data_IF_563876086663
#
_entry.id   IF_563876086663
#
_cell.length_a   1.000
_cell.length_b   1.000
_cell.length_c   1.000
_cell.angle_alpha   90.00
_cell.angle_beta   90.00
_cell.angle_gamma   90.00
#
_symmetry.space_group_name_H-M   'P 1'
#
loop_
_entity.id
_entity.type
_entity.pdbx_description
1 polymer ?
#
# COMPACT_ATOMS: atom_id res chain seq x y z
N UNK A 1 75.77 3.70 -34.83
CA UNK A 1 75.48 3.56 -33.15
C UNK A 1 74.00 3.62 -34.04
N UNK A 2 72.94 2.56 -33.26
CA UNK A 2 71.37 2.29 -33.51
C UNK A 2 70.45 3.02 -33.15
N UNK A 3 69.61 3.89 -33.25
CA UNK A 3 69.00 4.42 -32.82
C UNK A 3 67.58 4.18 -32.37
N UNK A 4 66.79 2.81 -33.00
CA UNK A 4 65.69 2.00 -33.16
C UNK A 4 65.38 1.56 -31.81
N UNK A 5 65.97 1.20 -30.70
CA UNK A 5 65.29 1.43 -29.03
C UNK A 5 65.44 2.17 -27.90
N UNK A 6 65.71 3.16 -28.42
CA UNK A 6 65.43 4.14 -26.99
C UNK A 6 64.14 4.63 -26.63
N UNK A 7 63.72 4.33 -25.48
CA UNK A 7 62.63 4.48 -24.98
C UNK A 7 63.14 6.63 -24.85
N UNK A 8 62.76 6.74 -25.33
CA UNK A 8 62.67 8.83 -25.39
C UNK A 8 61.23 9.34 -25.71
N UNK A 9 60.93 10.12 -25.22
CA UNK A 9 59.72 10.58 -25.86
C UNK A 9 60.19 12.22 -27.20
N UNK A 10 59.09 11.59 -27.57
CA UNK A 10 59.22 13.12 -29.42
C UNK A 10 59.64 14.23 -28.78
N UNK A 11 60.60 15.17 -29.37
CA UNK A 11 60.61 16.60 -28.97
C UNK A 11 59.43 16.97 -29.39
N UNK A 12 58.83 17.53 -28.53
CA UNK A 12 57.23 18.11 -28.80
C UNK A 12 56.22 17.36 -27.83
N UNK A 13 56.52 16.28 -27.52
CA UNK A 13 55.38 15.14 -27.28
C UNK A 13 55.68 15.50 -25.42
N UNK A 14 54.81 16.32 -24.64
CA UNK A 14 55.01 16.26 -23.29
C UNK A 14 55.29 14.86 -22.67
N UNK A 15 56.14 14.59 -22.01
CA UNK A 15 56.86 13.08 -21.41
C UNK A 15 55.78 12.52 -21.08
N UNK A 16 56.39 10.59 -21.15
CA UNK A 16 55.45 9.25 -20.62
C UNK A 16 54.96 10.08 -19.23
N UNK A 17 53.53 10.45 -18.93
CA UNK A 17 53.09 10.21 -17.54
C UNK A 17 53.99 9.47 -16.47
N UNK A 18 54.16 9.84 -15.42
CA UNK A 18 54.84 9.42 -14.52
C UNK A 18 53.90 8.12 -13.45
N UNK A 19 54.44 7.28 -12.95
CA UNK A 19 53.87 6.08 -12.00
C UNK A 19 52.62 6.78 -11.35
N UNK A 20 53.10 7.75 -10.74
CA UNK A 20 52.21 8.54 -10.19
C UNK A 20 50.83 9.34 -10.76
N UNK A 21 50.73 10.26 -12.20
CA UNK A 21 49.86 10.19 -13.22
C UNK A 21 49.12 9.78 -13.17
N UNK A 22 49.73 8.08 -13.71
CA UNK A 22 48.58 7.34 -14.82
C UNK A 22 48.01 6.30 -13.37
N UNK A 23 48.75 6.55 -11.94
CA UNK A 23 47.56 5.79 -11.07
C UNK A 23 46.43 6.59 -10.95
N UNK A 24 47.06 7.85 -10.63
CA UNK A 24 45.67 9.03 -10.46
C UNK A 24 44.54 8.80 -11.61
N UNK A 25 44.89 8.91 -12.86
CA UNK A 25 44.09 8.53 -13.65
C UNK A 25 43.15 7.88 -14.02
N UNK A 26 43.91 6.43 -13.84
CA UNK A 26 43.27 5.14 -13.32
C UNK A 26 42.09 4.76 -12.01
N UNK A 27 42.67 5.77 -10.83
CA UNK A 27 41.64 5.60 -10.10
C UNK A 27 40.10 6.42 -10.48
N UNK A 28 40.78 7.86 -11.32
CA UNK A 28 39.83 8.53 -11.35
C UNK A 28 38.71 8.16 -12.62
N UNK A 29 39.20 7.45 -13.57
CA UNK A 29 38.59 6.38 -14.87
C UNK A 29 37.88 5.41 -14.01
N UNK A 30 38.20 4.32 -12.89
CA UNK A 30 37.53 3.74 -12.13
C UNK A 30 36.06 4.16 -11.34
N UNK A 31 36.62 5.04 -10.58
CA UNK A 31 35.40 6.03 -10.32
C UNK A 31 34.35 6.13 -11.31
N UNK A 32 34.80 7.20 -12.51
CA UNK A 32 33.57 7.45 -13.62
C UNK A 32 32.62 6.03 -14.37
N UNK A 33 33.59 5.05 -13.95
CA UNK A 33 32.52 3.46 -14.42
C UNK A 33 32.00 2.84 -13.59
N UNK A 34 32.40 3.23 -12.40
CA UNK A 34 31.50 2.90 -11.23
C UNK A 34 29.94 3.70 -10.96
N UNK A 35 30.30 5.18 -11.06
CA UNK A 35 29.20 5.84 -11.50
C UNK A 35 27.80 5.68 -12.04
N UNK A 36 28.53 5.20 -13.63
CA UNK A 36 27.57 5.14 -14.82
C UNK A 36 26.95 3.86 -14.29
N UNK A 37 27.57 3.02 -13.96
CA UNK A 37 26.87 1.67 -13.25
C UNK A 37 25.50 1.53 -12.00
N UNK A 38 25.98 3.04 -11.08
CA UNK A 38 25.11 2.91 -10.06
C UNK A 38 24.56 4.69 -9.80
N UNK A 39 23.70 4.48 -9.96
CA UNK A 39 22.78 5.64 -9.69
C UNK A 39 22.32 6.24 -8.13
N UNK A 40 23.40 7.00 -7.41
CA UNK A 40 23.17 7.74 -6.18
C UNK A 40 21.92 7.94 -5.86
N UNK A 41 21.17 8.65 -6.51
CA UNK A 41 20.04 9.14 -6.50
C UNK A 41 19.29 8.50 -5.63
N UNK A 42 19.19 6.93 -6.51
CA UNK A 42 18.61 5.64 -6.03
C UNK A 42 18.49 5.38 -4.56
N UNK A 43 19.38 5.26 -3.88
CA UNK A 43 20.12 5.03 -2.76
C UNK A 43 19.31 5.55 -1.69
N UNK A 44 18.40 4.93 -1.07
CA UNK A 44 17.32 5.84 0.04
C UNK A 44 18.37 6.65 1.08
N UNK A 45 18.96 6.25 1.46
CA UNK A 45 20.58 6.36 2.62
C UNK A 45 21.49 7.39 2.27
N UNK A 46 21.33 7.69 1.07
CA UNK A 46 22.05 8.55 0.29
C UNK A 46 21.91 10.11 0.31
N UNK A 47 22.46 11.11 1.29
CA UNK A 47 22.15 12.84 1.17
C UNK A 47 23.12 13.24 0.97
N UNK A 48 23.01 14.43 0.09
CA UNK A 48 23.71 15.45 0.26
C UNK A 48 23.79 16.92 1.00
N UNK A 49 24.80 17.01 1.57
CA UNK A 49 24.37 17.98 2.81
C UNK A 49 24.58 19.92 1.92
N UNK A 50 24.38 20.47 3.07
CA UNK A 50 24.68 21.38 2.28
C UNK A 50 25.72 22.64 2.16
N UNK A 51 26.75 21.82 3.21
CA UNK A 51 27.97 21.76 3.10
C UNK A 51 29.12 21.06 1.62
N UNK A 52 27.87 20.35 0.49
CA UNK A 52 28.44 19.70 -0.28
C UNK A 52 28.86 18.41 -0.01
N UNK A 53 29.72 17.94 1.41
CA UNK A 53 29.67 16.75 1.83
C UNK A 53 29.05 15.81 1.57
N UNK A 54 29.33 14.70 1.29
CA UNK A 54 28.00 13.62 0.99
C UNK A 54 27.92 12.32 2.33
N UNK A 55 26.92 12.45 2.70
CA UNK A 55 26.18 11.56 4.13
C UNK A 55 25.61 10.24 4.12
N UNK A 56 26.14 9.39 4.67
CA UNK A 56 25.03 7.74 4.83
C UNK A 56 24.66 8.05 6.16
N UNK A 57 22.88 8.06 5.78
CA UNK A 57 22.01 8.01 6.85
C UNK A 57 21.66 7.24 7.68
N UNK A 58 22.44 6.01 6.93
CA UNK A 58 21.84 4.69 7.69
C UNK A 58 23.45 4.58 8.86
N UNK A 59 24.10 5.24 8.41
CA UNK A 59 25.81 4.34 9.39
C UNK A 59 25.87 5.96 10.23
N UNK A 60 25.33 7.20 9.73
CA UNK A 60 25.39 8.26 10.52
C UNK A 60 27.33 9.02 10.05
N UNK A 61 27.79 9.18 8.89
CA UNK A 61 29.45 8.80 8.50
C UNK A 61 29.01 10.07 7.14
N UNK A 62 29.90 10.57 7.71
CA UNK A 62 30.46 11.77 6.68
C UNK A 62 31.73 11.41 5.67
N UNK A 63 31.06 11.54 4.22
CA UNK A 63 32.19 10.92 3.06
C UNK A 63 32.47 12.47 2.36
N UNK A 64 33.89 12.20 2.15
CA UNK A 64 34.63 14.20 1.41
C UNK A 64 34.32 13.69 -0.13
N UNK A 65 34.10 12.45 -0.65
CA UNK A 65 33.79 11.93 -2.24
C UNK A 65 32.67 11.34 -2.18
N UNK A 66 31.82 11.17 -3.23
CA UNK A 66 30.82 10.54 -3.61
C UNK A 66 31.45 8.76 -3.90
N UNK A 67 32.72 8.67 -4.67
CA UNK A 67 33.38 7.53 -4.37
C UNK A 67 33.81 7.42 -3.15
N UNK A 68 34.31 7.70 -2.06
CA UNK A 68 34.21 7.21 -0.61
C UNK A 68 32.76 7.02 -0.22
N UNK A 69 31.83 7.74 -0.27
CA UNK A 69 30.40 7.27 0.09
C UNK A 69 30.10 5.68 -0.74
N UNK A 70 30.13 5.48 -1.98
CA UNK A 70 29.92 4.25 -2.95
C UNK A 70 31.30 2.84 -2.35
N UNK A 71 32.60 2.93 -1.62
CA UNK A 71 33.19 2.73 -1.04
C UNK A 71 32.60 1.93 0.59
N UNK A 72 32.29 2.81 1.15
CA UNK A 72 31.43 2.67 2.28
C UNK A 72 29.89 1.94 2.22
N UNK A 73 29.43 1.82 1.39
CA UNK A 73 28.37 1.17 1.51
C UNK A 73 28.06 -0.17 0.96
N UNK A 74 29.46 -0.58 0.18
CA UNK A 74 30.14 -1.97 0.08
C UNK A 74 30.79 -2.36 1.40
N UNK A 75 31.10 -1.71 2.62
CA UNK A 75 31.97 -1.60 3.48
C UNK A 75 31.04 -2.85 4.55
N UNK A 76 31.60 -3.86 5.30
CA UNK A 76 30.64 -4.73 6.09
C UNK A 76 30.17 -3.69 7.60
N UNK A 77 30.59 -2.74 7.75
CA UNK A 77 30.14 -1.65 8.80
C UNK A 77 28.69 -1.07 8.05
N UNK A 78 28.31 -0.82 6.92
CA UNK A 78 27.37 -0.66 6.82
C UNK A 78 26.52 -1.50 6.13
N UNK A 79 26.61 -2.73 5.39
CA UNK A 79 26.24 -3.84 5.43
C UNK A 79 25.59 -4.60 6.88
N UNK A 80 26.10 -4.76 7.25
CA UNK A 80 25.80 -4.83 9.26
C UNK A 80 24.68 -3.87 9.40
N UNK A 81 24.96 -3.03 9.78
CA UNK A 81 23.66 -1.62 10.01
C UNK A 81 22.59 -1.99 9.37
N UNK A 82 22.65 -2.08 7.70
CA UNK A 82 21.28 -2.64 7.18
C UNK A 82 20.82 -3.94 7.69
N UNK A 83 21.51 -5.18 7.53
CA UNK A 83 20.58 -5.89 8.22
C UNK A 83 19.81 -5.82 9.53
N UNK A 84 20.73 -4.91 10.18
CA UNK A 84 20.31 -4.88 11.83
C UNK A 84 18.47 -3.90 11.72
N UNK A 85 18.95 -3.21 11.03
CA UNK A 85 17.61 -2.17 10.50
C UNK A 85 16.63 -3.04 9.88
N UNK A 86 17.07 -3.72 8.82
CA UNK A 86 16.07 -4.96 8.17
C UNK A 86 15.34 -6.26 9.25
N UNK A 87 16.02 -6.25 10.74
CA UNK A 87 15.84 -7.32 11.26
C UNK A 87 15.02 -6.54 12.69
N UNK A 88 15.19 -5.10 12.22
CA UNK A 88 14.44 -4.28 13.63
C UNK A 88 12.92 -4.05 13.08
N UNK A 89 12.74 -3.47 11.45
CA UNK A 89 11.78 -3.13 10.89
C UNK A 89 11.00 -4.36 10.56
N UNK A 90 11.67 -5.79 10.96
CA UNK A 90 10.67 -7.08 10.72
C UNK A 90 10.39 -7.30 12.30
N UNK A 91 10.46 -7.06 13.06
CA UNK A 91 10.22 -7.41 14.55
C UNK A 91 8.90 -6.29 14.83
N UNK A 92 9.46 -4.91 14.50
CA UNK A 92 8.10 -3.75 14.76
C UNK A 92 6.90 -4.12 13.61
N UNK A 93 7.07 -4.51 12.71
CA UNK A 93 6.03 -4.96 11.49
C UNK A 93 5.60 -5.98 12.42
N UNK A 94 5.24 -6.22 13.31
CA UNK A 94 4.31 -7.39 14.25
C UNK A 94 4.19 -9.00 12.91
N UNK A 95 4.70 -8.75 12.53
CA UNK A 95 5.05 -10.44 11.44
C UNK A 95 5.93 -10.93 12.50
N UNK A 96 4.92 -11.90 13.21
CA UNK A 96 5.63 -13.16 14.12
C UNK A 96 6.61 -13.93 12.75
N UNK A 97 8.29 -13.75 13.62
CA UNK A 97 9.34 -14.49 13.13
C UNK A 97 9.34 -15.83 13.39
N UNK A 98 8.45 -16.78 12.49
CA UNK A 98 7.91 -17.84 11.69
C UNK A 98 8.22 -18.06 10.25
N UNK A 99 7.46 -17.00 9.86
CA UNK A 99 6.88 -17.10 8.24
C UNK A 99 7.87 -16.26 7.00
N UNK A 100 9.12 -16.36 7.57
CA UNK A 100 9.83 -15.32 6.07
C UNK A 100 10.21 -16.66 5.57
N UNK A 101 8.89 -17.08 4.22
CA UNK A 101 9.18 -16.98 3.04
C UNK A 101 9.57 -16.45 2.46
N UNK A 102 10.95 -17.18 1.71
CA UNK A 102 11.92 -16.36 0.89
C UNK A 102 10.51 -14.93 0.07
N UNK A 103 11.25 -14.31 -0.40
CA UNK A 103 10.08 -13.48 -1.65
C UNK A 103 10.05 -14.40 -2.67
N UNK A 104 8.90 -14.56 -2.63
CA UNK A 104 8.47 -15.49 -3.49
C UNK A 104 8.14 -14.66 -4.35
N UNK A 105 9.06 -14.86 -5.99
CA UNK A 105 8.99 -13.51 -6.91
C UNK A 105 7.51 -14.19 -7.19
N UNK A 106 6.49 -13.62 -7.15
CA UNK A 106 5.13 -14.04 -7.44
C UNK A 106 5.41 -13.46 -8.71
N UNK A 107 5.34 -14.59 -10.27
CA UNK A 107 5.75 -14.89 -11.60
C UNK A 107 4.50 -14.33 -11.85
N UNK A 108 4.20 -12.33 -12.13
CA UNK A 108 3.30 -12.17 -12.57
C UNK A 108 3.31 -13.03 -14.08
N UNK A 109 1.87 -14.02 -13.91
CA UNK A 109 1.29 -14.39 -15.26
C UNK A 109 1.24 -13.49 -15.65
N UNK A 110 1.20 -12.52 -16.88
CA UNK A 110 0.82 -12.09 -18.06
C UNK A 110 0.28 -12.70 -18.37
N UNK A 111 -1.09 -12.51 -18.08
CA UNK A 111 -2.58 -13.40 -18.73
C UNK A 111 -2.97 -11.88 -19.40
N UNK A 112 -3.44 -12.07 -20.79
CA UNK A 112 -4.01 -11.26 -21.80
C UNK A 112 -5.49 -11.04 -20.98
N UNK A 113 -5.88 -9.64 -20.88
CA UNK A 113 -7.39 -9.90 -19.97
C UNK A 113 -8.34 -9.60 -21.42
N UNK A 114 -9.30 -10.28 -20.76
CA UNK A 114 -10.32 -10.70 -21.95
C UNK A 114 -11.16 -9.38 -21.76
N UNK A 115 -11.20 -8.90 -20.60
CA UNK A 115 -12.18 -7.77 -20.45
C UNK A 115 -13.30 -7.93 -19.20
N UNK A 116 -14.25 -6.66 -19.33
CA UNK A 116 -14.72 -6.51 -17.57
C UNK A 116 -15.93 -7.71 -18.14
N UNK A 117 -16.50 -8.40 -16.81
CA UNK A 117 -17.14 -9.53 -16.74
C UNK A 117 -18.56 -8.83 -16.69
N UNK A 118 -19.88 -10.16 -16.95
CA UNK A 118 -21.05 -9.53 -16.85
C UNK A 118 -21.40 -9.22 -14.85
N UNK A 119 -22.42 -8.65 -14.84
CA UNK A 119 -22.67 -8.49 -13.54
C UNK A 119 -24.58 -8.46 -13.32
N UNK A 120 -24.85 -8.94 -12.53
CA UNK A 120 -26.29 -8.44 -12.00
C UNK A 120 -26.12 -8.34 -10.40
N UNK A 121 -26.90 -7.14 -10.12
CA UNK A 121 -26.82 -6.33 -8.58
C UNK A 121 -28.37 -6.03 -8.86
N UNK A 122 -28.88 -6.75 -7.45
CA UNK A 122 -30.36 -6.90 -6.87
C UNK A 122 -30.55 -6.55 -5.54
N UNK A 123 -31.27 -5.50 -5.31
CA UNK A 123 -31.71 -5.22 -3.72
C UNK A 123 -32.51 -6.31 -3.05
N UNK A 124 -31.87 -6.59 -2.00
CA UNK A 124 -32.44 -7.78 -1.08
C UNK A 124 -32.68 -6.95 0.20
N UNK A 125 -34.38 -7.96 0.56
CA UNK A 125 -34.71 -7.30 2.20
C UNK A 125 -34.81 -8.88 2.74
N UNK A 126 -34.38 -8.66 4.34
CA UNK A 126 -34.53 -9.94 5.15
C UNK A 126 -35.86 -9.99 5.60
N UNK A 127 -36.58 -11.16 5.22
CA UNK A 127 -38.08 -11.09 5.29
C UNK A 127 -38.46 -11.32 7.22
N UNK A 128 -37.22 -11.41 7.76
CA UNK A 128 -37.34 -11.57 9.41
C UNK A 128 -37.06 -9.75 9.74
N UNK A 129 -35.55 -10.05 9.93
CA UNK A 129 -35.19 -8.21 10.70
C UNK A 129 -35.56 -6.85 9.96
N UNK A 130 -36.34 -7.28 8.40
CA UNK A 130 -36.42 -6.49 7.55
C UNK A 130 -34.80 -5.63 6.91
N UNK A 131 -34.01 -5.84 7.50
CA UNK A 131 -32.62 -5.32 6.68
C UNK A 131 -32.36 -5.06 5.32
N UNK A 132 -32.21 -3.99 5.12
CA UNK A 132 -31.56 -3.55 3.21
C UNK A 132 -29.97 -4.36 3.34
N UNK A 133 -30.58 -5.14 2.00
CA UNK A 133 -28.88 -5.61 1.56
C UNK A 133 -29.01 -5.48 0.50
N UNK A 134 -27.70 -5.97 0.11
CA UNK A 134 -27.11 -6.62 -2.11
C UNK A 134 -26.56 -7.40 -2.47
N UNK A 135 -27.53 -8.05 -2.74
CA UNK A 135 -27.27 -9.76 -3.90
C UNK A 135 -26.37 -9.01 -5.03
N UNK A 136 -24.72 -9.59 -5.23
CA UNK A 136 -24.17 -9.26 -6.28
C UNK A 136 -24.16 -10.83 -6.69
N UNK A 137 -24.42 -10.79 -8.24
CA UNK A 137 -24.04 -12.20 -9.00
C UNK A 137 -23.18 -11.94 -10.08
N UNK A 138 -21.62 -12.11 -10.03
CA UNK A 138 -20.84 -11.99 -11.45
C UNK A 138 -20.48 -13.37 -12.08
N UNK A 139 -20.99 -13.07 -13.65
CA UNK A 139 -20.50 -13.94 -14.17
C UNK A 139 -19.22 -14.12 -14.80
N UNK A 140 -18.73 -15.27 -14.85
CA UNK A 140 -17.37 -15.51 -15.13
C UNK A 140 -16.95 -16.42 -16.43
N UNK A 141 -17.72 -16.85 -17.42
CA UNK A 141 -17.90 -18.11 -18.44
C UNK A 141 -16.26 -18.39 -18.66
N UNK A 142 -15.46 -17.30 -18.90
CA UNK A 142 -13.65 -17.53 -19.27
C UNK A 142 -12.76 -17.55 -18.22
N UNK A 143 -13.30 -17.79 -16.84
CA UNK A 143 -12.22 -17.78 -15.70
C UNK A 143 -11.28 -19.35 -15.83
N UNK A 144 -9.90 -19.20 -15.47
CA UNK A 144 -9.24 -19.84 -15.31
C UNK A 144 -9.45 -20.99 -14.76
N UNK A 145 -8.75 -22.32 -14.89
CA UNK A 145 -9.40 -23.34 -14.32
C UNK A 145 -8.96 -23.37 -13.13
N UNK A 146 -7.91 -22.84 -12.20
CA UNK A 146 -7.79 -23.08 -10.97
C UNK A 146 -7.62 -21.82 -10.28
N UNK A 147 -8.77 -20.77 -10.76
CA UNK A 147 -8.67 -19.38 -10.33
C UNK A 147 -10.18 -19.21 -9.87
N UNK A 148 -10.21 -19.34 -8.08
CA UNK A 148 -11.36 -18.67 -7.52
C UNK A 148 -11.61 -17.20 -7.70
N UNK A 149 -12.51 -16.77 -7.92
CA UNK A 149 -13.12 -15.12 -8.38
C UNK A 149 -12.69 -15.30 -6.50
N UNK A 150 -12.16 -13.55 -6.04
CA UNK A 150 -11.97 -12.94 -4.52
C UNK A 150 -12.82 -11.49 -4.78
N UNK A 151 -12.99 -11.30 -3.68
CA UNK A 151 -13.54 -9.71 -3.55
C UNK A 151 -12.77 -9.32 -1.96
N UNK A 152 -13.38 -7.76 -2.40
CA UNK A 152 -12.64 -7.08 -1.01
C UNK A 152 -13.31 -5.37 -0.76
N UNK A 153 -13.48 -5.59 0.28
CA UNK A 153 -14.08 -3.86 0.52
C UNK A 153 -13.33 -2.80 0.69
N UNK A 154 -13.24 -1.88 0.55
CA UNK A 154 -11.98 -1.04 -0.37
C UNK A 154 -12.43 0.18 0.42
N UNK A 155 -11.89 1.71 0.90
CA UNK A 155 -12.26 2.61 1.76
C UNK A 155 -12.10 3.77 0.92
N UNK A 156 -13.04 4.59 0.45
CA UNK A 156 -12.36 5.81 -0.73
C UNK A 156 -11.48 6.59 -0.64
N UNK A 157 -10.55 6.34 0.06
CA UNK A 157 -9.34 7.22 0.08
C UNK A 157 -7.99 6.10 -0.51
N UNK A 158 -8.46 4.41 -0.87
CA UNK A 158 -7.36 3.74 -0.86
C UNK A 158 -7.66 3.57 -2.65
N UNK A 159 -8.61 4.28 -3.20
CA UNK A 159 -8.78 4.38 -4.80
C UNK A 159 -8.10 5.80 -5.18
N UNK A 160 -7.93 5.78 -6.34
CA UNK A 160 -7.08 6.94 -7.14
C UNK A 160 -7.59 7.35 -7.79
N UNK A 161 -9.24 6.98 -8.92
CA UNK A 161 -9.84 7.03 -9.99
C UNK A 161 -10.74 8.32 -9.87
N UNK A 162 -11.45 8.49 -8.25
CA UNK A 162 -12.69 9.57 -8.72
C UNK A 162 -12.28 10.08 -6.82
N UNK A 163 -12.77 11.37 -7.03
CA UNK A 163 -12.26 12.03 -5.49
C UNK A 163 -12.97 11.48 -4.62
N UNK A 164 -11.84 11.33 -3.41
CA UNK A 164 -12.47 10.48 -1.71
C UNK A 164 -13.56 10.97 -1.29
N UNK A 165 -14.59 10.07 -1.51
CA UNK A 165 -16.03 10.30 -0.69
C UNK A 165 -16.11 9.85 0.58
N UNK A 166 -16.32 9.66 1.59
CA UNK A 166 -16.57 8.83 2.82
C UNK A 166 -17.85 8.16 2.89
N UNK A 167 -18.71 9.25 1.97
CA UNK A 167 -20.15 8.90 2.49
C UNK A 167 -20.14 6.89 1.68
N UNK A 168 -19.21 6.97 0.71
CA UNK A 168 -19.37 5.75 0.17
C UNK A 168 -18.04 4.85 -0.03
N UNK A 169 -18.41 3.25 0.04
CA UNK A 169 -17.21 2.12 -0.09
C UNK A 169 -17.26 1.84 -1.14
N UNK A 170 -16.20 1.23 -2.01
CA UNK A 170 -16.28 0.61 -3.04
C UNK A 170 -16.14 -1.43 -2.71
N UNK A 171 -16.69 -2.08 -3.18
CA UNK A 171 -16.82 -3.67 -3.51
C UNK A 171 -16.02 -4.03 -4.24
N UNK A 172 -15.03 -4.63 -4.40
CA UNK A 172 -14.20 -5.09 -5.94
C UNK A 172 -14.35 -6.57 -5.79
N UNK A 173 -14.13 -6.59 -6.94
CA UNK A 173 -14.29 -8.36 -7.07
C UNK A 173 -13.52 -8.52 -8.45
N UNK A 174 -12.33 -9.69 -8.12
CA UNK A 174 -10.96 -9.88 -8.91
C UNK A 174 -11.48 -11.19 -9.49
N UNK A 175 -10.98 -11.57 -10.43
CA UNK A 175 -10.58 -13.13 -10.96
C UNK A 175 -10.09 -12.87 -12.41
N UNK A 176 -8.73 -13.83 -12.38
CA UNK A 176 -8.19 -13.79 -13.60
C UNK A 176 -8.61 -14.28 -15.09
N UNK A 177 -8.89 -14.38 -15.95
CA UNK A 177 -8.27 -13.35 -17.05
C UNK A 177 -9.20 -11.83 -16.90
N UNK A 178 -10.12 -11.59 -16.57
CA UNK A 178 -10.72 -10.87 -16.26
C UNK A 178 -10.69 -9.89 -15.75
N UNK A 179 -11.03 -8.41 -15.78
CA UNK A 179 -10.43 -6.69 -15.37
C UNK A 179 -11.45 -6.56 -13.69
N UNK A 180 -10.60 -6.40 -12.70
CA UNK A 180 -10.76 -6.02 -11.46
C UNK A 180 -12.36 -5.13 -12.05
N UNK A 181 -13.67 -5.32 -11.04
CA UNK A 181 -14.72 -4.27 -11.10
C UNK A 181 -14.79 -3.92 -9.93
N UNK A 182 -15.44 -2.89 -9.25
CA UNK A 182 -15.52 -2.46 -8.33
C UNK A 182 -16.76 -1.69 -8.50
N UNK A 183 -17.88 -1.55 -7.47
CA UNK A 183 -18.83 -1.20 -6.99
C UNK A 183 -18.94 -0.07 -6.15
N UNK A 184 -19.32 0.81 -6.27
CA UNK A 184 -19.74 1.95 -5.32
C UNK A 184 -21.02 1.77 -4.44
N UNK A 185 -20.78 1.46 -3.16
CA UNK A 185 -21.38 0.76 -1.75
C UNK A 185 -22.07 2.12 -1.00
N UNK A 186 -22.59 2.59 -0.33
CA UNK A 186 -22.77 3.19 0.75
C UNK A 186 -22.28 3.11 1.88
N UNK A 187 -21.30 3.84 2.89
CA UNK A 187 -20.53 3.16 3.87
C UNK A 187 -21.12 3.00 4.94
N UNK A 188 -22.13 2.04 4.97
CA UNK A 188 -23.09 1.91 6.05
C UNK A 188 -22.30 0.52 6.39
N UNK A 189 -22.40 0.53 8.08
CA UNK A 189 -22.23 -0.96 8.31
C UNK A 189 -23.03 -2.59 8.12
N UNK A 190 -21.83 -3.12 7.97
CA UNK A 190 -22.44 -4.30 7.31
C UNK A 190 -22.62 -5.38 8.66
N UNK A 191 -23.67 -6.26 8.56
CA UNK A 191 -24.03 -6.99 9.62
C UNK A 191 -23.48 -8.28 8.83
N UNK A 192 -22.34 -8.35 9.94
CA UNK A 192 -21.44 -9.85 9.44
C UNK A 192 -21.83 -10.83 11.01
N UNK A 193 -23.57 -10.55 11.04
CA UNK A 193 -23.61 -11.74 11.71
C UNK A 193 -23.78 -13.25 11.01
N UNK A 194 -24.21 -14.13 11.65
CA UNK A 194 -24.35 -15.50 10.83
C UNK A 194 -25.60 -15.60 9.73
N UNK A 195 -25.22 -16.04 8.54
CA UNK A 195 -26.06 -16.16 7.63
C UNK A 195 -26.33 -14.38 7.01
N UNK A 196 -25.88 -13.58 7.12
CA UNK A 196 -26.20 -12.32 7.01
C UNK A 196 -25.17 -11.09 5.90
N UNK A 197 -23.74 -11.80 5.61
CA UNK A 197 -22.74 -12.54 4.68
C UNK A 197 -22.76 -13.66 4.67
N UNK A 198 -22.78 -13.90 2.54
CA UNK A 198 -22.74 -14.42 2.32
C UNK A 198 -21.62 -14.63 0.99
N UNK A 199 -21.06 -15.43 0.66
CA UNK A 199 -20.35 -15.56 -0.42
C UNK A 199 -20.19 -17.27 -0.77
N UNK A 200 -20.41 -17.82 -2.29
CA UNK A 200 -20.76 -18.29 -2.74
C UNK A 200 -19.95 -18.54 -4.52
N UNK A 201 -18.84 -19.89 -4.72
CA UNK A 201 -18.52 -19.49 -6.05
C UNK A 201 -19.10 -21.02 -6.31
N UNK A 202 -19.99 -20.91 -7.86
CA UNK A 202 -20.69 -21.76 -8.05
C UNK A 202 -19.79 -22.67 -9.48
N UNK A 203 -18.71 -23.26 -9.64
CA UNK A 203 -17.86 -23.57 -10.93
C UNK A 203 -18.59 -24.37 -12.33
N UNK A 204 -19.67 -24.59 -12.00
CA UNK A 204 -20.41 -25.10 -12.84
C UNK A 204 -21.07 -24.12 -14.02
N UNK A 205 -21.65 -23.03 -12.78
CA UNK A 205 -22.59 -21.99 -14.00
C UNK A 205 -21.70 -20.81 -13.95
N UNK A 206 -20.11 -21.00 -13.18
CA UNK A 206 -19.23 -19.99 -13.19
C UNK A 206 -19.92 -18.48 -12.95
N UNK A 207 -20.73 -19.06 -11.84
CA UNK A 207 -21.10 -17.61 -10.99
C UNK A 207 -20.51 -17.20 -9.88
N UNK A 208 -19.81 -15.96 -9.32
CA UNK A 208 -19.73 -15.80 -8.14
C UNK A 208 -20.94 -15.00 -7.22
N UNK A 209 -21.54 -15.40 -5.97
CA UNK A 209 -22.42 -14.74 -5.88
C UNK A 209 -22.09 -14.20 -4.38
N UNK A 210 -22.02 -12.91 -3.77
CA UNK A 210 -21.94 -12.42 -3.01
C UNK A 210 -23.10 -11.63 -2.32
N UNK A 211 -23.61 -11.98 -0.95
CA UNK A 211 -24.50 -10.86 -0.49
C UNK A 211 -24.06 -10.55 0.65
N UNK A 212 -25.06 -9.29 1.26
CA UNK A 212 -24.57 -9.05 2.44
C UNK A 212 -25.89 -7.95 2.93
N UNK A 213 -26.27 -7.44 3.93
CA UNK A 213 -26.80 -6.86 5.01
C UNK A 213 -26.44 -5.68 5.56
N UNK A 214 -27.27 -4.73 5.57
CA UNK A 214 -26.85 -3.47 6.33
C UNK A 214 -27.22 -3.76 7.25
N UNK A 215 -26.78 -3.31 9.06
CA UNK A 215 -26.69 -2.96 10.00
C UNK A 215 -28.19 -1.94 9.84
N UNK A 216 -29.29 -2.46 10.71
CA UNK A 216 -30.40 -1.13 11.14
C UNK A 216 -29.93 0.03 11.30
N UNK A 217 -30.00 0.92 11.42
CA UNK A 217 -29.56 2.24 12.03
C UNK A 217 -30.68 2.24 13.40
N UNK A 218 -31.76 1.70 13.05
CA UNK A 218 -32.38 1.73 14.71
C UNK A 218 -32.59 0.44 15.43
N UNK A 219 -31.47 0.26 16.62
CA UNK A 219 -31.60 -0.94 17.15
C UNK A 219 -32.71 -1.30 17.78
N UNK A 220 -33.01 -1.80 17.66
CA UNK A 220 -34.83 -2.71 17.87
C UNK A 220 -35.15 -2.70 20.02
N UNK A 221 -34.28 -2.42 20.39
CA UNK A 221 -34.17 -2.20 21.74
C UNK A 221 -35.05 -0.78 21.75
N UNK A 222 -34.99 0.31 21.05
CA UNK A 222 -35.61 1.35 21.12
C UNK A 222 -37.03 1.66 20.50
N UNK A 223 -37.62 0.60 20.25
CA UNK A 223 -39.16 0.10 19.99
C UNK A 223 -39.95 -0.07 21.29
N UNK A 224 -39.00 -0.40 22.71
CA UNK A 224 -39.78 -1.27 23.28
C UNK A 224 -39.66 0.07 24.88
N UNK A 225 -39.93 1.45 24.29
CA UNK A 225 -40.33 2.23 25.29
C UNK A 225 -41.20 3.35 24.34
N UNK A 226 -42.97 2.74 24.42
CA UNK A 226 -43.56 3.69 23.92
C UNK A 226 -43.48 4.82 24.74
N UNK A 227 -43.12 5.99 24.37
CA UNK A 227 -43.19 7.29 24.85
C UNK A 227 -44.76 7.39 25.87
N UNK A 228 -44.96 6.88 27.18
CA UNK A 228 -46.46 7.07 27.99
C UNK A 228 -45.92 8.26 28.21
N UNK A 229 -46.59 9.28 28.06
CA UNK A 229 -46.22 10.79 28.27
C UNK A 229 -46.26 10.92 30.07
N UNK A 230 -44.88 11.08 30.91
CA UNK A 230 -44.73 11.51 31.62
C UNK A 230 -44.66 13.08 32.02
N UNK A 231 -45.90 13.47 32.56
CA UNK A 231 -46.19 14.77 32.75
C UNK A 231 -44.61 15.83 33.69
N UNK A 232 -44.46 16.37 32.90
CA UNK A 232 -42.80 17.24 33.82
C UNK A 232 -43.56 17.68 35.57
N UNK A 233 -43.27 16.40 35.98
CA UNK A 233 -43.35 17.16 37.99
C UNK A 233 -42.66 18.39 38.10
N UNK A 234 -43.87 19.10 38.43
CA UNK A 234 -43.31 20.65 38.75
C UNK A 234 -42.28 20.66 39.74
N UNK A 235 -41.29 21.10 39.85
CA UNK A 235 -39.73 20.94 40.88
C UNK A 235 -40.34 22.31 42.09
N UNK A 236 -40.76 21.53 42.83
CA UNK A 236 -41.59 22.09 44.46
C UNK A 236 -40.73 23.63 45.08
N UNK A 237 -39.34 23.86 44.50
CA UNK A 237 -37.86 24.44 45.14
C UNK A 237 -38.20 25.69 43.64
N UNK A 238 -39.09 25.49 42.37
CA UNK A 238 -38.50 27.10 41.73
C UNK A 238 -39.34 28.07 41.98
N UNK A 239 -38.84 29.35 42.23
CA UNK A 239 -39.67 30.42 43.10
C UNK A 239 -40.45 31.21 41.91
N UNK A 240 -40.13 30.63 40.72
CA UNK A 240 -40.57 31.37 39.49
C UNK A 240 -42.00 31.05 38.83
N UNK A 241 -42.35 30.13 39.42
CA UNK A 241 -43.57 29.71 38.93
C UNK A 241 -45.18 29.96 39.91
N UNK A 242 -45.28 31.41 40.41
CA UNK A 242 -46.28 31.79 40.63
C UNK A 242 -47.88 32.30 40.06
N UNK A 243 -48.48 31.59 39.76
CA UNK A 243 -49.02 32.55 38.60
C UNK A 243 -49.62 33.85 39.32
N UNK A 244 -50.00 35.14 38.22
CA UNK A 244 -50.00 36.45 39.12
C UNK A 244 -51.34 36.28 39.63
N UNK A 245 -51.20 37.46 40.21
CA UNK A 245 -52.70 37.52 41.74
C UNK A 245 -53.67 38.33 40.79
N UNK A 246 -54.97 37.27 40.84
CA UNK A 246 -56.17 37.73 39.78
C UNK A 246 -57.17 39.43 40.50
N UNK A 247 -57.66 39.99 39.65
CA UNK A 247 -57.83 41.88 40.65
C UNK A 247 -59.00 41.04 40.15
#
# INVERSE_FOLDING_TARGET
MDFQNRAGSKPGSAGVAGHSESNVDRRERLRKLALETIDLAKDPYFMKNHLGSYECKLCLTLHTNEGSYLAHTQGKKHQTNLARRAAREAKESGIQPGLIAQPQIMVKKNVIKIGRPGYKVTKVRDPVTRQFGLLFQIQYPEVGTEVNPRHRFMSAYEQRIEAPNRMYQYLLFAAEPYETIAFKVQSREIDKGEGKFFTHWDPDSKQFSLQFFFKNERPVTDMMEAPYMRAPVANPLNPFNAPPPVK
#
